data_IF_404651452648
#
_entry.id   IF_404651452648
#
_cell.length_a   1.000
_cell.length_b   1.000
_cell.length_c   1.000
_cell.angle_alpha   90.00
_cell.angle_beta   90.00
_cell.angle_gamma   90.00
#
_symmetry.space_group_name_H-M   'P 1'
#
loop_
_entity.id
_entity.type
_entity.pdbx_description
1 polymer ?
#
# COMPACT_ATOMS: atom_id res chain seq x y z
N UNK A 1 -9.29 -13.77 28.08
CA UNK A 1 -10.21 -12.55 27.54
C UNK A 1 -9.56 -11.16 27.59
N UNK A 2 -9.11 -10.75 28.41
CA UNK A 2 -8.23 -9.26 28.09
C UNK A 2 -7.03 -9.23 27.03
N UNK A 3 -6.66 -10.14 27.19
CA UNK A 3 -5.25 -10.48 26.35
C UNK A 3 -6.13 -10.52 24.57
N UNK A 4 -6.83 -11.07 24.63
CA UNK A 4 -7.24 -11.27 23.34
C UNK A 4 -7.74 -9.92 22.81
N UNK A 5 -8.72 -9.20 23.35
CA UNK A 5 -9.27 -7.87 23.45
C UNK A 5 -7.84 -7.02 22.93
N UNK A 6 -6.78 -6.88 23.89
CA UNK A 6 -5.23 -6.10 23.58
C UNK A 6 -5.07 -6.32 22.31
N UNK A 7 -4.49 -7.62 22.28
CA UNK A 7 -4.29 -8.00 20.78
C UNK A 7 -4.64 -7.49 19.56
N UNK A 8 -6.13 -7.39 19.63
CA UNK A 8 -7.32 -7.14 18.50
C UNK A 8 -6.90 -5.93 18.23
N UNK A 9 -7.41 -4.79 19.34
CA UNK A 9 -6.84 -3.12 19.36
C UNK A 9 -5.83 -2.92 18.94
N UNK A 10 -4.62 -3.36 19.39
CA UNK A 10 -3.30 -3.06 18.58
C UNK A 10 -3.38 -3.53 17.32
N UNK A 11 -3.49 -4.49 17.06
CA UNK A 11 -3.70 -4.76 15.36
C UNK A 11 -4.37 -3.74 14.48
N UNK A 12 -5.74 -3.33 15.09
CA UNK A 12 -6.77 -2.21 14.90
C UNK A 12 -5.67 -1.18 14.63
N UNK A 13 -5.59 -0.51 15.47
CA UNK A 13 -4.28 0.66 15.84
C UNK A 13 -3.05 0.93 14.52
N UNK A 14 -2.12 -0.53 14.87
CA UNK A 14 -1.28 -0.58 14.00
C UNK A 14 -2.12 -0.85 12.20
N UNK A 15 -3.25 -1.17 11.69
CA UNK A 15 -3.70 -1.24 10.55
C UNK A 15 -4.30 0.60 10.32
N UNK A 16 -4.86 1.16 11.58
CA UNK A 16 -5.12 2.58 10.82
C UNK A 16 -4.05 3.95 10.77
N UNK A 17 -2.85 3.06 11.77
CA UNK A 17 -1.63 4.30 11.96
C UNK A 17 -0.90 4.40 10.79
N UNK A 18 -0.71 2.29 10.08
CA UNK A 18 0.03 2.36 8.83
C UNK A 18 -0.61 2.08 8.09
N UNK A 19 -2.05 2.89 7.29
CA UNK A 19 -2.79 2.88 6.27
C UNK A 19 -1.87 3.56 5.14
N UNK A 20 -1.71 5.06 5.65
CA UNK A 20 -0.90 5.63 4.45
C UNK A 20 0.51 5.14 4.35
N UNK A 21 1.05 4.22 4.98
CA UNK A 21 2.54 3.64 4.51
C UNK A 21 2.74 2.84 3.77
N UNK A 22 0.94 2.27 3.83
CA UNK A 22 0.98 0.81 3.39
C UNK A 22 0.34 1.62 1.57
N UNK A 23 -0.23 2.07 1.56
CA UNK A 23 -0.64 3.53 0.09
C UNK A 23 0.73 3.62 -0.20
N UNK A 24 1.07 3.95 -0.01
CA UNK A 24 2.56 4.51 -0.16
C UNK A 24 3.58 3.34 -0.85
N UNK A 25 3.75 2.38 -0.32
CA UNK A 25 4.49 0.76 -0.89
C UNK A 25 3.45 0.78 -1.87
N UNK A 26 2.03 0.60 -2.43
CA UNK A 26 1.63 -0.24 -3.22
C UNK A 26 1.90 1.38 -4.54
N UNK A 27 1.47 2.54 -4.52
CA UNK A 27 2.17 3.37 -5.79
C UNK A 27 3.43 3.26 -5.85
N UNK A 28 4.79 2.82 -4.58
CA UNK A 28 5.87 3.26 -5.21
C UNK A 28 5.95 1.94 -6.17
N UNK A 29 6.00 0.58 -5.82
CA UNK A 29 5.67 -0.45 -6.42
C UNK A 29 5.15 -0.81 -7.80
N UNK A 30 3.98 0.09 -7.92
CA UNK A 30 3.05 0.19 -8.91
C UNK A 30 3.32 0.79 -10.00
N UNK A 31 4.56 2.13 -9.22
CA UNK A 31 5.64 3.05 -10.47
C UNK A 31 6.51 2.57 -10.88
N UNK A 32 7.03 1.35 -10.65
CA UNK A 32 8.31 0.91 -10.88
C UNK A 32 7.86 -0.09 -12.06
N UNK A 33 6.80 -1.30 -12.34
CA UNK A 33 6.63 -2.10 -12.96
C UNK A 33 5.32 -2.63 -12.55
N UNK A 34 3.88 -2.71 -13.40
CA UNK A 34 2.85 -3.45 -12.80
C UNK A 34 2.79 -4.30 -12.05
N UNK A 35 2.03 -5.01 -11.24
CA UNK A 35 2.27 -5.43 -10.02
C UNK A 35 0.66 -5.89 -9.71
N UNK A 36 0.19 -7.73 -9.21
CA UNK A 36 -0.28 -8.10 -8.75
C UNK A 36 -0.54 -8.23 -7.38
N UNK A 37 -1.87 -7.78 -7.06
CA UNK A 37 -2.70 -8.07 -5.45
C UNK A 37 -1.81 -8.79 -4.69
N UNK A 38 -1.63 -10.39 -5.33
CA UNK A 38 -0.75 -11.08 -4.32
C UNK A 38 0.09 -11.25 -3.81
N UNK A 39 1.30 -10.22 -5.14
CA UNK A 39 2.65 -10.52 -5.09
C UNK A 39 3.06 -9.03 -3.68
N UNK A 40 1.62 -7.83 -4.16
CA UNK A 40 1.71 -6.69 -3.06
C UNK A 40 1.73 -7.80 -1.79
N UNK A 41 0.82 -8.33 -1.66
CA UNK A 41 0.24 -8.83 0.01
C UNK A 41 1.35 -9.35 0.48
N UNK A 42 2.15 -10.63 -0.43
CA UNK A 42 3.50 -11.10 0.01
C UNK A 42 4.73 -9.74 0.37
N UNK A 43 4.71 -8.97 -0.63
CA UNK A 43 5.81 -7.49 -0.50
C UNK A 43 5.59 -6.99 0.71
N UNK A 44 4.48 -7.08 1.23
CA UNK A 44 3.79 -5.92 2.14
C UNK A 44 4.30 -7.02 3.76
N UNK A 45 3.74 -8.37 3.51
CA UNK A 45 4.03 -9.41 4.51
C UNK A 45 5.57 -9.44 4.90
N UNK A 46 6.56 -9.60 3.79
CA UNK A 46 7.80 -9.42 3.91
C UNK A 46 8.34 -7.85 4.98
N UNK A 47 7.62 -6.83 4.53
CA UNK A 47 8.12 -5.49 5.50
C UNK A 47 7.77 -5.14 6.35
N UNK A 48 7.02 -6.12 6.88
CA UNK A 48 6.58 -6.56 8.36
C UNK A 48 4.51 -6.03 8.44
N UNK A 49 3.90 -6.38 7.07
CA UNK A 49 2.56 -5.67 7.74
C UNK A 49 1.99 -6.95 7.51
N UNK A 50 0.74 -6.67 8.18
CA UNK A 50 -0.34 -7.98 8.81
C UNK A 50 -1.62 -6.95 7.19
N UNK A 51 -1.30 -7.92 6.17
CA UNK A 51 -2.36 -7.62 5.64
C UNK A 51 -2.57 -8.85 4.68
N UNK A 52 -4.24 -9.00 4.73
CA UNK A 52 -4.27 -9.79 3.51
C UNK A 52 -5.55 -9.21 2.46
N UNK A 53 -6.06 -10.16 1.54
CA UNK A 53 -7.36 -9.66 0.43
C UNK A 53 -8.13 -8.86 1.00
N UNK A 54 -8.73 -9.44 2.09
CA UNK A 54 -10.06 -8.12 2.57
C UNK A 54 -9.48 -6.74 2.63
N UNK A 55 -8.28 -6.61 3.57
CA UNK A 55 -7.58 -5.06 3.63
C UNK A 55 -7.07 -4.41 1.89
N UNK A 56 -6.25 -5.63 1.40
CA UNK A 56 -5.60 -4.75 0.24
C UNK A 56 -6.69 -4.74 -0.94
N UNK A 57 -7.48 -5.65 -1.03
CA UNK A 57 -7.84 -5.14 -1.87
C UNK A 57 -9.01 -3.81 -2.27
N UNK A 58 -9.69 -3.69 -1.71
CA UNK A 58 -10.64 -2.67 -0.97
C UNK A 58 -9.71 -1.22 -1.29
N UNK A 59 -8.05 -1.21 -0.56
CA UNK A 59 -7.60 -0.47 -0.74
C UNK A 59 -6.96 0.14 -2.60
N UNK A 60 -6.85 -1.17 -2.90
CA UNK A 60 -6.44 -1.13 -4.36
C UNK A 60 -7.77 -0.25 -5.60
N UNK A 61 -8.94 -1.08 -5.23
CA UNK A 61 -9.91 -0.21 -5.77
C UNK A 61 -10.53 1.45 -5.32
N UNK A 62 -9.72 1.50 -4.12
CA UNK A 62 -10.32 3.36 -3.73
C UNK A 62 -9.16 3.82 -4.05
N UNK A 63 -7.77 3.96 -4.42
CA UNK A 63 -6.81 4.05 -5.37
C UNK A 63 -6.85 4.25 -6.22
N UNK A 64 -7.41 3.36 -7.15
CA UNK A 64 -8.47 3.36 -8.71
C UNK A 64 -9.42 4.08 -8.83
N UNK A 65 -10.48 4.24 -7.73
CA UNK A 65 -11.29 5.47 -8.15
C UNK A 65 -10.65 6.62 -7.51
N UNK A 66 -9.77 7.06 -7.31
CA UNK A 66 -9.58 8.09 -7.16
C UNK A 66 -8.20 8.78 -8.36
N UNK A 67 -8.05 7.89 -8.89
CA UNK A 67 -7.50 8.00 -10.34
C UNK A 67 -5.78 7.61 -9.76
N UNK A 68 -5.25 7.21 -8.78
CA UNK A 68 -3.97 6.93 -8.97
C UNK A 68 -3.12 5.86 -9.33
N UNK A 69 -4.50 4.52 -9.38
CA UNK A 69 -3.60 3.48 -9.88
C UNK A 69 -4.91 3.48 -11.07
N UNK A 70 -3.86 2.81 -11.95
CA UNK A 70 -5.42 1.73 -13.04
C UNK A 70 -4.94 -0.01 -13.13
N UNK A 71 -5.54 -0.20 -13.70
CA UNK A 71 -5.77 -1.61 -13.66
C UNK A 71 -6.21 -2.09 -15.36
N UNK A 72 -5.46 -3.73 -15.80
CA UNK A 72 -5.65 -4.22 -16.97
C UNK A 72 -5.81 -5.87 -16.62
N UNK A 73 -6.85 -6.17 -16.64
CA UNK A 73 -6.96 -7.40 -16.62
C UNK A 73 -6.11 -8.56 -17.38
N UNK A 74 -5.42 -9.72 -16.96
CA UNK A 74 -4.17 -10.56 -17.97
C UNK A 74 -4.22 -11.94 -17.71
N UNK A 75 -4.41 -12.55 -18.91
CA UNK A 75 -4.52 -14.29 -18.66
C UNK A 75 -5.92 -14.46 -18.77
N UNK A 76 -6.73 -16.04 -19.21
CA UNK A 76 -7.96 -15.81 -19.31
C UNK A 76 -8.86 -16.47 -18.15
N UNK A 77 -9.83 -16.83 -18.15
CA UNK A 77 -10.20 -17.97 -17.21
C UNK A 77 -9.90 -17.93 -15.55
N UNK A 78 -9.36 -18.94 -15.13
CA UNK A 78 -9.32 -18.95 -13.24
C UNK A 78 -7.56 -18.51 -13.66
N UNK A 79 -7.07 -18.23 -14.49
CA UNK A 79 -5.87 -17.64 -14.43
C UNK A 79 -5.76 -16.21 -14.67
N UNK A 80 -6.41 -15.54 -15.05
CA UNK A 80 -7.48 -13.95 -14.92
C UNK A 80 -6.77 -13.47 -13.75
N UNK A 81 -6.00 -12.10 -14.21
CA UNK A 81 -5.69 -11.66 -12.97
C UNK A 81 -5.68 -10.25 -13.17
N UNK A 82 -5.21 -9.42 -11.94
CA UNK A 82 -5.57 -8.05 -12.30
C UNK A 82 -4.28 -7.04 -12.25
N UNK A 83 -3.80 -6.24 -12.83
CA UNK A 83 -2.28 -5.71 -12.60
C UNK A 83 -2.78 -4.49 -12.81
N UNK A 84 -2.03 -3.86 -11.59
CA UNK A 84 -2.33 -2.87 -11.45
C UNK A 84 -0.91 -2.01 -11.47
N UNK A 85 -1.11 -0.53 -12.14
CA UNK A 85 -0.11 0.57 -12.38
C UNK A 85 -0.20 1.99 -12.04
N UNK A 86 0.76 2.46 -11.51
CA UNK A 86 0.76 3.54 -11.13
C UNK A 86 0.42 4.81 -12.30
N UNK A 87 -0.73 5.83 -12.03
CA UNK A 87 -0.84 6.43 -13.69
C UNK A 87 0.12 7.69 -13.25
N UNK A 88 0.00 8.99 -14.05
CA UNK A 88 0.73 9.72 -14.19
C UNK A 88 0.26 10.91 -12.66
N UNK A 89 -0.89 10.89 -12.46
CA UNK A 89 -1.73 11.34 -11.05
C UNK A 89 -1.39 10.25 -9.95
N UNK A 90 -0.87 9.32 -10.02
CA UNK A 90 0.17 8.70 -8.66
C UNK A 90 1.15 8.78 -8.49
N UNK A 91 1.89 9.09 -9.58
CA UNK A 91 3.60 8.96 -9.46
C UNK A 91 3.61 10.90 -9.05
N UNK A 92 2.65 11.43 -9.39
CA UNK A 92 2.62 13.13 -8.62
C UNK A 92 2.32 12.92 -6.98
N UNK A 93 1.37 12.03 -7.06
CA UNK A 93 0.90 11.77 -5.41
C UNK A 93 2.13 11.01 -4.68
N UNK A 94 3.01 10.13 -5.33
CA UNK A 94 4.08 9.64 -4.71
C UNK A 94 5.35 10.26 -4.88
N UNK A 95 5.42 11.36 -5.55
CA UNK A 95 6.42 12.18 -4.93
C UNK A 95 6.03 13.11 -4.25
N UNK A 96 5.00 13.75 -4.11
CA UNK A 96 4.35 14.57 -3.06
C UNK A 96 4.94 13.98 -1.57
N UNK A 97 4.14 12.65 -1.78
CA UNK A 97 4.52 12.10 -0.18
C UNK A 97 5.69 11.69 0.27
N UNK A 98 6.78 11.48 -1.12
CA UNK A 98 8.28 11.10 -1.05
C UNK A 98 8.84 12.27 0.06
N UNK A 99 8.72 13.73 -0.60
CA UNK A 99 8.71 14.62 0.18
C UNK A 99 8.70 15.19 1.58
N UNK A 100 6.88 14.66 2.19
CA UNK A 100 6.81 14.30 3.29
C UNK A 100 6.83 13.58 4.04
N UNK A 101 7.50 12.50 3.72
CA UNK A 101 8.45 11.31 4.41
C UNK A 101 9.68 11.80 4.66
N UNK A 102 10.66 12.54 3.49
CA UNK A 102 11.81 12.56 3.70
C UNK A 102 11.81 13.98 4.89
N UNK A 103 10.77 14.79 4.77
CA UNK A 103 11.11 15.57 6.11
C UNK A 103 10.66 15.42 7.37
N UNK A 104 9.82 14.12 7.16
CA UNK A 104 9.25 14.01 8.76
C UNK A 104 10.70 12.64 9.34
N UNK A 105 11.47 12.15 8.09
CA UNK A 105 12.11 11.34 8.38
C UNK A 105 13.59 12.49 9.21
N UNK A 106 13.89 13.40 8.82
CA UNK A 106 14.75 14.39 8.88
C UNK A 106 13.94 14.74 10.39
N UNK A 107 13.01 14.75 10.79
CA UNK A 107 12.25 15.58 12.19
C UNK A 107 12.61 14.40 13.35
N UNK A 108 12.24 13.12 12.83
CA UNK A 108 12.09 12.23 14.15
C UNK A 108 13.52 11.57 14.26
N UNK A 109 14.11 11.87 13.40
CA UNK A 109 15.79 11.12 13.66
C UNK A 109 16.71 11.85 13.47
N UNK A 110 16.18 13.30 13.91
CA UNK A 110 17.32 14.13 13.78
C UNK A 110 18.56 14.20 12.83
N UNK A 111 18.12 14.18 11.61
CA UNK A 111 18.92 14.06 10.89
C UNK A 111 18.76 14.15 9.40
N UNK A 112 19.51 15.27 8.37
CA UNK A 112 19.59 16.17 7.04
C UNK A 112 18.58 15.32 5.98
N UNK A 113 17.96 15.36 5.26
CA UNK A 113 17.12 14.49 4.50
C UNK A 113 16.80 14.96 3.06
#
# INVERSE_FOLDING_TARGET
>A
MRVVQRVRREADDDKDFYGGLIRLHILHHAAQSPVFGLWLIEELQHHGYRIGPGTLYPILHSLERRGLLRSKATGQGRSARRMYSATARGRRTLQRAKDKVRELFGEIFEVEA
#
